data_IF_715817415883
#
_entry.id   IF_715817415883
#
_cell.length_a   1.000
_cell.length_b   1.000
_cell.length_c   1.000
_cell.angle_alpha   90.00
_cell.angle_beta   90.00
_cell.angle_gamma   90.00
#
_symmetry.space_group_name_H-M   'P 1'
#
loop_
_entity.id
_entity.type
_entity.pdbx_description
1 polymer ?
#
# COMPACT_ATOMS: atom_id res chain seq x y z
N UNK A 1 74.89 46.64 -35.32
CA UNK A 1 75.11 47.79 -35.04
C UNK A 1 74.03 48.79 -34.30
N UNK A 2 73.95 49.35 -33.14
CA UNK A 2 72.95 50.15 -32.41
C UNK A 2 71.51 49.18 -32.78
N UNK A 3 70.92 49.52 -31.27
CA UNK A 3 71.15 50.02 -30.17
C UNK A 3 70.30 49.38 -29.12
N UNK A 4 70.40 49.57 -28.41
CA UNK A 4 69.08 49.17 -26.76
C UNK A 4 68.43 50.05 -26.28
N UNK A 5 67.26 49.75 -25.19
CA UNK A 5 66.27 50.55 -24.55
C UNK A 5 65.67 48.73 -23.70
N UNK A 6 66.06 48.36 -22.56
CA UNK A 6 65.81 48.65 -21.19
C UNK A 6 64.20 48.55 -20.66
N UNK A 7 64.40 47.37 -19.78
CA UNK A 7 63.39 47.84 -18.74
C UNK A 7 62.03 47.51 -19.00
N UNK A 8 61.34 47.10 -17.72
CA UNK A 8 61.32 46.27 -16.24
C UNK A 8 60.34 45.91 -15.80
N UNK A 9 60.47 44.99 -14.92
CA UNK A 9 59.45 44.23 -14.14
C UNK A 9 58.17 43.66 -14.02
N UNK A 10 57.83 42.35 -13.21
CA UNK A 10 56.96 42.03 -12.39
C UNK A 10 55.55 41.31 -13.04
N UNK A 11 55.65 39.67 -13.00
CA UNK A 11 54.75 39.31 -11.93
C UNK A 11 54.79 38.00 -12.04
N UNK A 12 55.05 37.37 -11.13
CA UNK A 12 55.33 35.52 -10.96
C UNK A 12 54.18 35.13 -10.81
N UNK A 13 53.56 34.27 -11.90
CA UNK A 13 52.57 32.90 -11.02
C UNK A 13 52.98 31.86 -12.00
N UNK A 14 52.31 30.71 -11.49
CA UNK A 14 52.05 29.34 -12.05
C UNK A 14 53.55 28.61 -12.18
N UNK A 15 53.35 27.09 -11.94
CA UNK A 15 52.46 26.48 -10.11
C UNK A 15 53.18 25.49 -10.22
N UNK A 16 53.55 25.08 -9.25
CA UNK A 16 53.99 23.51 -8.54
C UNK A 16 52.63 22.31 -8.62
N UNK A 17 53.46 21.48 -9.87
CA UNK A 17 53.53 20.27 -9.76
C UNK A 17 53.32 19.43 -8.44
N UNK A 18 51.97 19.62 -7.86
CA UNK A 18 52.06 19.02 -6.77
C UNK A 18 50.78 17.32 -7.05
N UNK A 19 51.06 16.02 -7.09
CA UNK A 19 50.10 15.20 -6.44
C UNK A 19 49.47 15.24 -5.66
N UNK A 20 48.17 15.82 -5.68
CA UNK A 20 47.42 15.34 -4.69
C UNK A 20 46.62 14.63 -4.54
N UNK A 21 47.21 13.31 -4.35
CA UNK A 21 46.11 12.24 -4.37
C UNK A 21 45.34 12.08 -3.21
N UNK A 22 44.31 12.48 -3.20
CA UNK A 22 43.13 12.64 -2.56
C UNK A 22 42.47 10.92 -2.65
N UNK A 23 42.34 10.87 -1.10
CA UNK A 23 42.39 9.45 -0.59
C UNK A 23 40.55 9.41 -0.55
N UNK A 24 39.57 8.66 -1.84
CA UNK A 24 38.45 8.61 -1.41
C UNK A 24 38.05 7.88 -0.14
N UNK A 25 37.77 8.48 0.74
CA UNK A 25 36.90 7.84 2.38
C UNK A 25 35.67 7.43 1.40
N UNK A 26 35.60 5.82 1.37
CA UNK A 26 34.21 5.38 1.03
C UNK A 26 33.50 5.80 2.47
N UNK A 27 32.03 6.81 2.58
CA UNK A 27 31.65 6.57 3.59
C UNK A 27 31.26 5.49 4.05
N UNK A 28 31.57 5.30 5.29
CA UNK A 28 30.92 4.00 6.01
C UNK A 28 29.73 3.58 5.77
N UNK A 29 28.52 3.18 5.63
CA UNK A 29 27.04 3.16 5.80
C UNK A 29 26.95 3.29 7.01
N UNK A 30 25.88 4.57 8.00
CA UNK A 30 25.34 4.40 8.75
C UNK A 30 24.37 3.53 9.06
N UNK A 31 24.83 2.46 9.95
CA UNK A 31 24.24 1.54 10.36
C UNK A 31 23.08 1.53 10.68
N UNK A 32 21.54 1.74 10.21
CA UNK A 32 20.30 2.42 10.93
C UNK A 32 19.92 1.48 12.14
N UNK A 33 19.28 1.98 12.89
CA UNK A 33 18.72 1.47 14.18
C UNK A 33 17.54 0.63 13.72
N UNK A 34 18.13 -0.70 13.98
CA UNK A 34 17.26 -1.25 13.84
C UNK A 34 15.59 -1.52 13.74
N UNK A 35 15.45 -0.55 14.90
CA UNK A 35 13.54 -0.27 15.16
C UNK A 35 13.48 1.32 14.28
N UNK A 36 14.75 2.14 13.79
CA UNK A 36 14.30 2.72 12.62
C UNK A 36 13.47 2.58 11.38
N UNK A 37 14.40 0.98 10.90
CA UNK A 37 14.06 0.39 9.73
C UNK A 37 12.72 -0.44 9.99
N UNK A 38 12.68 -0.89 11.01
CA UNK A 38 11.05 -1.90 11.19
C UNK A 38 10.24 -0.56 11.21
N UNK A 39 9.93 1.12 11.31
CA UNK A 39 9.21 1.75 11.74
C UNK A 39 9.24 1.93 10.02
N UNK A 40 10.06 2.09 9.50
CA UNK A 40 10.08 2.71 8.33
C UNK A 40 9.31 1.79 7.42
N UNK A 41 9.76 0.62 7.17
CA UNK A 41 9.16 -1.05 6.61
C UNK A 41 7.15 -0.42 6.60
N UNK A 42 6.99 -0.58 7.87
CA UNK A 42 5.92 -0.57 8.19
C UNK A 42 5.06 0.29 7.72
N UNK A 43 5.71 1.97 7.74
CA UNK A 43 4.54 3.03 7.42
C UNK A 43 4.82 2.83 5.83
N UNK A 44 5.70 2.44 5.06
CA UNK A 44 5.98 1.93 3.48
C UNK A 44 4.41 1.08 3.48
N UNK A 45 4.49 -0.44 4.05
CA UNK A 45 3.69 -1.36 3.88
C UNK A 45 2.17 -0.47 4.01
N UNK A 46 1.73 0.23 4.83
CA UNK A 46 0.66 0.75 5.26
C UNK A 46 -0.04 1.79 4.39
N UNK A 47 0.67 1.94 2.97
CA UNK A 47 0.70 2.76 1.68
C UNK A 47 -0.20 2.43 0.64
N UNK A 48 -1.02 2.80 0.36
CA UNK A 48 -2.25 1.82 -0.83
C UNK A 48 -1.27 1.79 -2.17
N UNK A 49 -1.42 0.36 -2.45
CA UNK A 49 -0.60 0.28 -3.81
C UNK A 49 -1.51 1.45 -4.71
N UNK A 50 -0.19 1.62 -5.97
CA UNK A 50 0.02 2.70 -6.78
C UNK A 50 -1.67 2.55 -7.70
N UNK A 51 -2.28 3.57 -7.82
CA UNK A 51 -3.87 3.33 -8.53
C UNK A 51 -4.66 3.15 -7.88
N UNK A 52 -5.05 2.27 -6.34
CA UNK A 52 -5.46 2.34 -5.48
C UNK A 52 -6.06 3.41 -5.14
N UNK A 53 -7.19 3.49 -4.57
CA UNK A 53 -7.84 5.33 -4.75
C UNK A 53 -8.63 5.30 -3.16
N UNK A 54 -8.76 5.99 -1.65
CA UNK A 54 -9.86 5.34 -1.21
C UNK A 54 -11.04 6.22 -1.60
N UNK A 55 -11.67 5.40 -1.71
CA UNK A 55 -13.16 5.67 -2.67
C UNK A 55 -13.67 4.81 -3.13
N UNK A 56 -14.32 4.31 -3.41
CA UNK A 56 -15.68 3.65 -3.39
C UNK A 56 -16.63 2.90 -1.71
N UNK A 57 -16.04 3.72 -0.65
CA UNK A 57 -16.36 2.99 0.41
C UNK A 57 -17.06 4.40 1.32
N UNK A 58 -17.71 4.13 2.19
CA UNK A 58 -18.20 4.96 3.66
C UNK A 58 -18.02 4.28 5.00
N UNK A 59 -17.44 4.83 6.18
CA UNK A 59 -17.28 4.32 7.75
C UNK A 59 -18.12 5.11 8.16
N UNK A 60 -19.22 4.69 8.72
CA UNK A 60 -20.55 4.92 9.59
C UNK A 60 -20.43 4.07 10.73
N UNK A 61 -20.75 4.91 12.03
CA UNK A 61 -21.30 3.46 13.39
C UNK A 61 -20.63 2.38 13.59
N UNK A 62 -19.17 2.65 13.10
CA UNK A 62 -18.75 1.26 13.27
C UNK A 62 -18.54 0.27 11.88
N UNK A 63 -19.57 0.50 10.64
CA UNK A 63 -19.99 -0.33 9.95
C UNK A 63 -19.02 0.32 8.56
N UNK A 64 -18.31 -0.34 7.52
CA UNK A 64 -17.39 -0.24 6.45
C UNK A 64 -19.01 -0.38 5.58
N UNK A 65 -19.11 0.15 4.53
CA UNK A 65 -19.96 0.10 3.62
C UNK A 65 -19.18 0.30 2.31
N UNK A 66 -19.28 -0.79 1.50
CA UNK A 66 -18.68 -1.03 0.24
C UNK A 66 -19.81 -0.41 -1.38
N UNK A 67 -19.43 0.33 -2.06
CA UNK A 67 -20.42 0.35 -3.51
C UNK A 67 -19.81 0.38 -4.66
N UNK A 68 -19.47 -1.01 -4.72
CA UNK A 68 -18.98 -1.32 -6.22
C UNK A 68 -19.93 -0.46 -7.34
N UNK A 69 -18.95 -0.51 -8.26
CA UNK A 69 -19.94 0.49 -9.29
C UNK A 69 -20.05 1.88 -9.52
N UNK A 70 -19.85 2.49 -8.39
CA UNK A 70 -19.96 3.93 -7.42
C UNK A 70 -19.03 4.81 -8.33
N UNK A 71 -18.02 4.68 -8.52
CA UNK A 71 -16.20 5.13 -8.90
C UNK A 71 -16.23 4.68 -10.56
N UNK A 72 -16.78 3.29 -11.09
CA UNK A 72 -16.22 2.72 -12.32
C UNK A 72 -16.24 1.55 -12.33
N UNK A 73 -15.64 0.63 -12.91
CA UNK A 73 -16.11 -0.62 -13.22
C UNK A 73 -17.12 -0.98 -12.71
N UNK A 74 -18.38 -1.55 -13.20
CA UNK A 74 -19.49 -2.69 -12.17
C UNK A 74 -18.49 -3.84 -11.30
N UNK A 75 -17.85 -4.04 -11.93
CA UNK A 75 -17.00 -5.31 -10.82
C UNK A 75 -15.83 -4.51 -10.30
N UNK A 76 -15.88 -3.94 -8.86
CA UNK A 76 -14.72 -3.44 -8.12
C UNK A 76 -13.71 -4.18 -7.82
N UNK A 77 -12.27 -3.72 -7.40
CA UNK A 77 -11.67 -4.07 -6.67
C UNK A 77 -11.05 -3.49 -5.68
N UNK A 78 -11.60 -4.14 -4.17
CA UNK A 78 -11.22 -3.44 -3.25
C UNK A 78 -9.60 -3.67 -2.36
N UNK A 79 -8.93 -3.24 -1.98
CA UNK A 79 -7.74 -3.51 -1.27
C UNK A 79 -8.29 -3.40 0.21
N UNK A 80 -8.01 -3.98 1.22
CA UNK A 80 -7.79 -3.81 2.68
C UNK A 80 -6.49 -3.99 3.32
N UNK A 81 -6.25 -2.84 3.98
CA UNK A 81 -4.68 -2.95 4.65
C UNK A 81 -5.46 -3.10 6.47
N UNK A 82 -4.63 -3.93 6.87
CA UNK A 82 -4.96 -3.86 8.44
C UNK A 82 -4.20 -3.24 9.36
N UNK A 83 -4.38 -2.35 9.82
CA UNK A 83 -3.49 -1.42 10.18
C UNK A 83 -3.11 -1.96 12.29
N UNK A 84 -4.08 -2.62 12.62
CA UNK A 84 -4.19 -2.86 14.34
C UNK A 84 -2.49 -4.19 14.34
N UNK A 85 -2.02 -3.80 15.22
CA UNK A 85 -0.77 -5.26 15.51
C UNK A 85 -1.74 -6.50 16.05
N UNK A 86 -3.10 -6.84 15.90
CA UNK A 86 -3.62 -7.93 15.62
C UNK A 86 -4.68 -8.07 14.70
N UNK A 87 -5.12 -9.20 14.36
CA UNK A 87 -5.83 -9.77 13.48
C UNK A 87 -7.77 -9.24 13.69
N UNK A 88 -7.95 -9.20 12.79
CA UNK A 88 -9.01 -8.43 12.63
C UNK A 88 -10.27 -8.97 11.44
N UNK A 89 -11.34 -9.39 11.47
CA UNK A 89 -12.35 -10.01 11.31
C UNK A 89 -12.81 -9.28 10.73
N UNK A 90 -13.71 -9.53 9.77
CA UNK A 90 -14.74 -8.55 8.65
C UNK A 90 -15.73 -9.51 8.56
N UNK A 91 -17.01 -9.04 9.36
CA UNK A 91 -18.01 -10.03 9.57
C UNK A 91 -19.27 -9.09 8.48
N UNK A 92 -19.80 -9.84 7.54
CA UNK A 92 -20.87 -9.12 6.40
C UNK A 92 -22.02 -9.53 7.00
N UNK A 93 -22.55 -7.53 7.43
CA UNK A 93 -24.15 -7.51 7.87
C UNK A 93 -24.77 -8.03 6.73
N UNK A 94 -25.69 -8.48 7.06
CA UNK A 94 -26.95 -8.97 6.49
C UNK A 94 -28.17 -8.63 6.33
N UNK A 95 -28.93 -8.10 5.37
CA UNK A 95 -30.29 -7.45 5.60
C UNK A 95 -30.87 -8.99 4.73
N UNK A 96 -32.46 -8.62 4.76
CA UNK A 96 -32.97 -10.16 4.13
C UNK A 96 -32.87 -10.39 2.31
N UNK A 97 -31.98 -9.54 1.82
CA UNK A 97 -32.43 -9.78 0.14
C UNK A 97 -30.64 -9.69 0.27
N UNK A 98 -29.93 -9.79 0.77
CA UNK A 98 -28.85 -10.32 1.18
C UNK A 98 -28.45 -11.41 1.68
N UNK A 99 -29.82 -12.12 1.90
CA UNK A 99 -29.71 -13.64 2.29
C UNK A 99 -29.13 -15.03 2.00
N UNK A 100 -28.98 -14.21 0.17
CA UNK A 100 -29.19 -15.36 -0.90
C UNK A 100 -27.70 -14.99 -1.05
N UNK A 101 -26.97 -14.15 -1.45
CA UNK A 101 -25.42 -13.75 -1.48
C UNK A 101 -24.51 -14.61 -0.91
N UNK A 102 -23.28 -14.61 -1.72
CA UNK A 102 -21.97 -15.37 -1.17
C UNK A 102 -21.93 -14.38 0.32
N UNK A 103 -21.35 -15.44 0.89
CA UNK A 103 -21.01 -14.80 2.66
C UNK A 103 -19.54 -14.25 2.30
N UNK A 104 -18.96 -12.76 2.70
CA UNK A 104 -17.62 -12.44 2.60
C UNK A 104 -16.89 -11.97 3.93
N UNK A 105 -17.53 -13.17 4.84
CA UNK A 105 -16.93 -13.15 6.32
C UNK A 105 -15.39 -13.50 5.72
N UNK A 106 -14.39 -12.38 6.81
CA UNK A 106 -12.95 -12.73 6.23
C UNK A 106 -12.20 -12.05 7.37
N UNK A 107 -10.59 -12.39 7.53
CA UNK A 107 -9.86 -12.37 8.38
C UNK A 107 -8.68 -12.08 8.13
N UNK A 108 -8.63 -10.81 8.54
CA UNK A 108 -7.28 -10.08 8.08
C UNK A 108 -5.90 -9.77 9.42
N UNK A 109 -5.09 -11.08 8.41
CA UNK A 109 -3.85 -10.58 9.82
C UNK A 109 -3.37 -9.49 10.06
N UNK A 110 -2.89 -9.08 11.36
CA UNK A 110 -1.73 -7.73 11.69
C UNK A 110 -0.79 -7.43 10.82
N UNK A 111 -1.17 -6.23 10.21
CA UNK A 111 -0.06 -5.16 9.20
C UNK A 111 -0.23 -6.07 7.92
N UNK A 112 -0.94 -6.96 7.81
CA UNK A 112 -1.21 -7.48 6.32
C UNK A 112 -2.41 -6.91 5.27
N UNK A 113 -2.48 -7.11 4.27
CA UNK A 113 -3.23 -6.47 3.02
C UNK A 113 -4.10 -7.86 2.78
N UNK A 114 -5.30 -7.53 2.22
CA UNK A 114 -6.01 -8.72 1.59
C UNK A 114 -7.20 -7.99 0.53
N UNK A 115 -7.76 -8.70 -0.05
CA UNK A 115 -8.28 -8.00 -1.36
C UNK A 115 -9.35 -8.86 -1.85
N UNK A 116 -10.83 -8.36 -2.00
CA UNK A 116 -12.01 -8.39 -2.80
C UNK A 116 -12.36 -7.80 -4.01
N UNK A 117 -13.25 -9.06 -4.43
CA UNK A 117 -13.40 -8.85 -5.50
C UNK A 117 -15.10 -8.70 -5.65
N UNK A 118 -16.08 -8.02 -6.15
CA UNK A 118 -17.29 -7.87 -5.85
C UNK A 118 -17.72 -7.04 -6.90
N UNK A 119 -19.38 -7.08 -7.44
CA UNK A 119 -20.60 -6.34 -8.14
C UNK A 119 -21.40 -6.63 -7.38
N UNK A 120 -21.46 -6.63 -5.72
CA UNK A 120 -22.45 -6.47 -5.17
C UNK A 120 -22.25 -5.36 -5.03
N UNK A 121 -24.51 -4.25 -5.22
CA UNK A 121 -24.72 -2.96 -5.66
C UNK A 121 -24.17 -2.40 -3.83
N UNK A 122 -23.93 -2.78 -2.78
CA UNK A 122 -23.70 -2.79 -1.77
C UNK A 122 -23.06 -4.13 -0.54
N UNK A 123 -21.90 -3.70 0.05
CA UNK A 123 -21.72 -4.76 0.52
C UNK A 123 -21.40 -3.98 2.57
N UNK A 124 -21.83 -4.41 3.31
CA UNK A 124 -21.73 -4.07 4.56
C UNK A 124 -20.68 -4.96 5.60
N UNK A 125 -20.28 -4.39 6.21
CA UNK A 125 -19.36 -4.81 7.15
C UNK A 125 -18.99 -4.49 8.80
N UNK A 126 -19.02 -5.04 9.93
CA UNK A 126 -18.79 -4.97 10.90
C UNK A 126 -17.64 -5.42 11.21
N UNK A 127 -16.38 -4.89 12.18
CA UNK A 127 -15.36 -5.48 12.22
C UNK A 127 -14.87 -5.78 13.79
N UNK A 128 -14.08 -6.67 13.62
CA UNK A 128 -13.96 -7.22 15.47
C UNK A 128 -12.33 -7.77 15.44
N UNK A 129 -11.85 -7.50 16.59
CA UNK A 129 -10.93 -8.12 17.14
C UNK A 129 -10.90 -9.66 17.62
N UNK A 130 -10.05 -10.41 17.45
CA UNK A 130 -9.71 -11.38 18.04
C UNK A 130 -9.17 -12.64 17.08
N UNK A 131 -9.06 -13.57 18.06
CA UNK A 131 -8.20 -15.08 16.97
C UNK A 131 -9.21 -16.36 17.41
N UNK A 132 -10.48 -16.04 17.17
CA UNK A 132 -11.48 -16.84 16.91
C UNK A 132 -12.30 -17.50 18.12
N UNK A 133 -11.73 -17.18 19.62
CA UNK A 133 -11.75 -17.56 21.00
C UNK A 133 -13.67 -16.74 21.37
N UNK A 134 -14.05 -16.35 20.79
CA UNK A 134 -15.12 -15.73 20.69
C UNK A 134 -16.06 -15.40 19.75
N UNK A 135 -17.30 -16.02 19.86
CA UNK A 135 -18.28 -15.99 18.39
C UNK A 135 -17.99 -15.30 17.38
N UNK A 136 -18.07 -13.99 18.00
CA UNK A 136 -18.02 -12.74 16.72
C UNK A 136 -16.54 -11.66 17.26
N UNK A 137 -15.95 -12.00 18.55
CA UNK A 137 -14.93 -11.06 18.73
C UNK A 137 -15.35 -10.08 19.29
N UNK A 138 -14.40 -8.94 20.00
CA UNK A 138 -14.63 -7.67 20.17
C UNK A 138 -15.50 -6.76 19.02
N UNK A 139 -16.58 -6.08 18.92
CA UNK A 139 -16.51 -5.26 17.46
C UNK A 139 -15.87 -4.01 18.03
N UNK A 140 -15.02 -3.44 16.86
CA UNK A 140 -14.37 -2.38 17.18
C UNK A 140 -14.87 -1.35 15.90
N UNK A 141 -14.57 -0.06 15.79
CA UNK A 141 -14.10 0.67 14.57
C UNK A 141 -13.14 0.59 13.06
N UNK A 142 -14.26 0.28 12.72
CA UNK A 142 -13.24 0.00 11.28
C UNK A 142 -12.61 1.20 10.43
N UNK A 143 -13.02 1.83 10.85
CA UNK A 143 -12.49 3.62 10.47
C UNK A 143 -10.96 3.39 11.09
N UNK A 144 -10.60 2.84 12.46
CA UNK A 144 -9.70 2.93 13.05
C UNK A 144 -8.56 1.81 12.90
N UNK A 145 -9.01 0.13 12.60
CA UNK A 145 -8.76 -0.79 12.33
C UNK A 145 -8.21 -1.11 10.76
N UNK A 146 -8.83 -0.55 9.60
CA UNK A 146 -8.81 -0.96 8.11
C UNK A 146 -8.89 -0.14 7.75
N UNK A 147 -7.69 0.82 6.66
CA UNK A 147 -7.94 1.08 5.68
C UNK A 147 -8.22 0.66 4.25
N UNK A 148 -9.21 1.47 3.57
CA UNK A 148 -9.99 0.72 2.05
C UNK A 148 -9.34 1.71 1.59
N UNK A 149 -9.23 0.49 -0.16
CA UNK A 149 -8.80 1.36 -1.21
C UNK A 149 -9.48 0.70 -2.32
N UNK A 150 -10.07 1.30 -3.55
CA UNK A 150 -10.86 0.72 -4.84
C UNK A 150 -9.65 0.78 -5.89
N UNK A 151 -9.25 -0.05 -6.71
CA UNK A 151 -9.45 -0.22 -8.07
C UNK A 151 -10.49 0.56 -9.15
N UNK A 152 -10.24 1.70 -8.81
CA UNK A 152 -11.93 2.51 -10.36
C UNK A 152 -10.99 2.00 -11.49
N UNK A 153 -10.32 1.70 -11.76
CA UNK A 153 -9.73 1.66 -13.36
C UNK A 153 -9.38 -0.04 -12.85
N UNK A 154 -9.92 -1.27 -12.91
CA UNK A 154 -9.83 -2.51 -13.37
C UNK A 154 -10.11 -3.13 -14.29
N UNK A 155 -9.37 -3.88 -14.86
CA UNK A 155 -9.84 -4.95 -15.97
C UNK A 155 -10.22 -6.82 -15.37
N UNK A 156 -10.82 -7.43 -15.43
CA UNK A 156 -11.46 -8.64 -15.31
C UNK A 156 -11.06 -9.41 -16.41
N UNK A 157 -10.70 -10.26 -16.43
CA UNK A 157 -10.81 -11.61 -17.24
C UNK A 157 -12.51 -11.87 -17.05
N UNK A 158 -12.70 -12.77 -18.26
CA UNK A 158 -14.69 -12.90 -17.98
C UNK A 158 -14.64 -14.12 -17.38
N UNK A 159 -14.17 -15.23 -16.97
CA UNK A 159 -13.86 -16.07 -16.03
C UNK A 159 -13.27 -15.70 -14.87
N UNK A 160 -13.08 -14.52 -14.67
CA UNK A 160 -12.76 -14.05 -13.15
C UNK A 160 -13.35 -12.82 -12.63
N UNK A 161 -15.17 -12.63 -13.16
CA UNK A 161 -15.83 -11.81 -12.60
C UNK A 161 -16.44 -12.89 -11.88
N UNK A 162 -16.57 -12.14 -10.31
CA UNK A 162 -17.94 -12.76 -9.45
C UNK A 162 -17.27 -12.26 -8.13
N UNK A 163 -18.12 -12.54 -6.69
CA UNK A 163 -17.81 -12.02 -5.55
C UNK A 163 -16.99 -13.01 -4.88
N UNK A 164 -15.65 -13.15 -4.23
CA UNK A 164 -14.56 -13.60 -3.52
C UNK A 164 -13.44 -12.99 -3.31
N UNK A 165 -12.80 -13.53 -2.31
CA UNK A 165 -11.66 -12.67 -1.69
C UNK A 165 -10.67 -13.74 -2.49
N UNK A 166 -9.50 -12.61 -3.17
CA UNK A 166 -8.35 -13.22 -3.92
C UNK A 166 -6.82 -13.37 -2.97
N UNK A 167 -6.85 -12.46 -2.10
CA UNK A 167 -5.75 -12.35 -1.14
C UNK A 167 -5.92 -12.43 -0.04
N UNK A 168 -5.66 -13.23 1.13
CA UNK A 168 -5.93 -13.97 2.45
C UNK A 168 -5.14 -13.23 3.62
N UNK A 169 -3.61 -12.42 2.91
CA UNK A 169 -3.22 -11.89 4.22
C UNK A 169 -1.71 -12.01 3.07
N UNK A 170 -1.26 -10.79 3.05
CA UNK A 170 0.39 -10.60 2.28
C UNK A 170 0.37 -9.59 2.61
N UNK A 171 1.67 -8.66 1.98
CA UNK A 171 2.50 -7.77 1.51
C UNK A 171 1.60 -6.74 0.92
N UNK A 172 1.60 -5.71 0.95
CA UNK A 172 1.55 -4.25 -0.16
C UNK A 172 1.46 -5.02 -1.79
N UNK A 173 2.76 -5.35 -2.06
CA UNK A 173 3.53 -6.13 -3.07
C UNK A 173 2.97 -7.33 -3.84
N UNK A 174 2.83 -8.14 -2.88
CA UNK A 174 1.99 -9.42 -2.44
C UNK A 174 0.92 -9.67 -3.13
N UNK A 175 -0.04 -8.84 -2.47
CA UNK A 175 -1.29 -8.58 -2.89
C UNK A 175 -1.55 -8.49 -4.18
N UNK A 176 -1.17 -7.23 -4.90
CA UNK A 176 -0.91 -6.79 -5.80
C UNK A 176 -0.48 -8.00 -7.00
N UNK A 177 0.74 -8.53 -6.77
CA UNK A 177 1.16 -9.58 -7.05
C UNK A 177 -0.10 -10.90 -7.54
N UNK A 178 -0.37 -11.55 -6.63
CA UNK A 178 -1.85 -12.19 -6.10
C UNK A 178 -3.39 -12.17 -7.52
N UNK A 179 -3.54 -10.71 -6.99
CA UNK A 179 -4.51 -10.00 -8.53
C UNK A 179 -4.51 -10.50 -9.17
N UNK A 180 -2.88 -10.08 -9.78
CA UNK A 180 -2.42 -10.04 -11.20
C UNK A 180 -2.15 -11.58 -11.45
N UNK A 181 -1.99 -12.49 -10.93
CA UNK A 181 -1.53 -13.67 -11.03
C UNK A 181 -3.12 -14.38 -11.11
N UNK A 182 -4.32 -13.98 -10.37
CA UNK A 182 -5.53 -14.57 -10.24
C UNK A 182 -5.61 -13.95 -12.09
N UNK A 183 -4.88 -13.26 -12.52
CA UNK A 183 -5.81 -12.29 -14.19
C UNK A 183 -6.59 -11.44 -14.25
N UNK A 184 -6.27 -10.37 -13.10
CA UNK A 184 -6.95 -9.26 -12.66
C UNK A 184 -5.88 -8.37 -13.00
N UNK A 185 -6.33 -7.04 -13.79
CA UNK A 185 -5.16 -6.07 -14.22
C UNK A 185 -5.48 -4.74 -13.28
N UNK A 186 -5.49 -4.78 -11.82
CA UNK A 186 -5.46 -3.34 -11.34
C UNK A 186 -4.60 -2.29 -12.41
N UNK A 187 -5.39 -1.01 -12.98
CA UNK A 187 -5.18 -0.26 -13.77
C UNK A 187 -4.55 0.91 -12.65
N UNK A 188 -4.15 1.96 -13.13
CA UNK A 188 -3.71 3.31 -12.55
C UNK A 188 -4.45 4.54 -12.65
#
# INVERSE_FOLDING_TARGET
MMNTIKKITSISLIFFLGLMSTHLEAAKPKKKDPKEVQAKTEKEEARFPIGCKPVGYEENLKVLSLFPGKEGALQSLYFFFNKSSQAVSLYQMRDEDSQYTTRYNHTIRARQWAALATGEPLVKFTCTLGDGKTSYGKIIDCADAINVCEYVNVKFGLNNKGNYWIVDGTTRNGAVNEVVRYGIIPGA
#
